data_IF_015443363940
#
_entry.id   IF_015443363940
#
_cell.length_a   1.000
_cell.length_b   1.000
_cell.length_c   1.000
_cell.angle_alpha   90.00
_cell.angle_beta   90.00
_cell.angle_gamma   90.00
#
_symmetry.space_group_name_H-M   'P 1'
#
loop_
_entity.id
_entity.type
_entity.pdbx_description
1 polymer ?
#
# COMPACT_ATOMS: atom_id res chain seq x y z
N UNK A 1 16.70 0.86 33.92
CA UNK A 1 17.08 1.46 32.74
C UNK A 1 17.01 2.85 33.14
N UNK A 2 18.45 4.03 32.99
CA UNK A 2 17.99 5.03 33.36
C UNK A 2 18.96 6.36 32.37
N UNK A 3 18.60 7.11 31.93
CA UNK A 3 19.68 8.07 31.00
C UNK A 3 19.58 9.45 31.74
N UNK A 4 20.35 9.96 31.34
CA UNK A 4 20.60 10.96 32.16
C UNK A 4 21.50 12.19 31.20
N UNK A 5 20.50 13.65 31.32
CA UNK A 5 20.89 14.50 30.72
C UNK A 5 21.65 15.62 31.23
N UNK A 6 21.79 16.52 30.58
CA UNK A 6 22.98 17.69 30.96
C UNK A 6 21.79 18.74 31.44
N UNK A 7 21.41 19.27 33.21
CA UNK A 7 20.57 20.27 33.77
C UNK A 7 20.32 21.60 33.07
N UNK A 8 19.49 21.70 32.22
CA UNK A 8 19.37 23.39 31.60
C UNK A 8 19.73 23.45 29.95
N UNK A 9 20.24 21.80 29.28
CA UNK A 9 20.39 21.48 27.79
C UNK A 9 18.84 20.87 27.56
N UNK A 10 17.96 22.17 27.37
CA UNK A 10 16.92 21.26 26.59
C UNK A 10 16.30 20.69 25.38
N UNK A 11 17.86 21.26 24.68
CA UNK A 11 17.82 19.91 23.32
C UNK A 11 18.19 18.58 24.15
N UNK A 12 18.97 18.47 24.52
CA UNK A 12 19.38 16.82 25.38
C UNK A 12 18.38 16.60 26.15
N UNK A 13 17.62 17.10 27.02
CA UNK A 13 16.52 16.44 27.32
C UNK A 13 15.49 16.08 26.37
N UNK A 14 15.04 17.00 24.85
CA UNK A 14 14.01 16.29 24.35
C UNK A 14 14.78 14.84 23.80
N UNK A 15 15.97 15.06 23.25
CA UNK A 15 16.69 13.71 22.71
C UNK A 15 16.52 12.78 23.41
N UNK A 16 16.55 12.98 24.84
CA UNK A 16 16.94 11.28 25.69
C UNK A 16 15.24 10.91 25.81
N UNK A 17 13.87 12.17 26.30
CA UNK A 17 12.72 11.76 25.59
C UNK A 17 12.38 11.16 25.13
N UNK A 18 12.92 11.67 23.27
CA UNK A 18 12.17 11.06 22.07
C UNK A 18 12.87 9.38 22.43
N UNK A 19 14.66 9.24 22.79
CA UNK A 19 15.12 7.73 22.70
C UNK A 19 14.30 6.47 23.77
N UNK A 20 13.48 8.08 24.78
CA UNK A 20 12.21 6.73 25.74
C UNK A 20 11.49 6.22 24.92
N UNK A 21 11.05 6.83 24.19
CA UNK A 21 9.71 7.18 23.46
C UNK A 21 9.53 5.52 22.48
N UNK A 22 10.53 6.36 21.81
CA UNK A 22 11.19 5.23 20.38
C UNK A 22 11.42 4.01 20.74
N UNK A 23 13.11 4.07 21.54
CA UNK A 23 13.86 2.69 21.84
C UNK A 23 13.47 2.01 23.03
N UNK A 24 12.60 2.40 23.84
CA UNK A 24 12.96 2.14 25.03
C UNK A 24 11.41 1.77 25.64
N UNK A 25 11.77 0.62 27.02
CA UNK A 25 10.53 0.79 27.67
C UNK A 25 9.50 1.94 28.57
N UNK A 26 8.28 1.89 28.94
CA UNK A 26 8.11 3.34 29.67
C UNK A 26 8.25 3.74 30.32
N UNK A 27 8.46 2.36 30.96
CA UNK A 27 9.32 2.51 32.73
C UNK A 27 10.75 2.63 32.49
N UNK A 28 11.21 3.10 31.49
CA UNK A 28 12.81 3.58 31.58
C UNK A 28 12.69 5.09 31.71
N UNK A 29 13.86 5.60 32.67
CA UNK A 29 13.47 7.02 33.41
C UNK A 29 14.62 8.21 32.66
N UNK A 30 13.86 9.41 32.83
CA UNK A 30 14.78 10.26 31.60
C UNK A 30 14.80 11.50 33.03
N UNK A 31 16.05 11.62 33.70
CA UNK A 31 16.40 12.14 34.93
C UNK A 31 17.62 12.94 34.52
N UNK A 32 16.99 14.34 35.00
CA UNK A 32 18.71 15.40 34.81
C UNK A 32 19.67 14.42 35.34
N UNK A 33 20.72 15.03 35.28
CA UNK A 33 22.27 14.59 35.48
C UNK A 33 22.26 14.74 37.32
N UNK A 34 21.99 15.91 37.75
CA UNK A 34 22.18 16.50 38.88
C UNK A 34 21.25 15.94 40.65
N UNK A 35 20.50 15.01 39.60
CA UNK A 35 19.57 14.20 41.06
C UNK A 35 20.68 13.26 41.38
N UNK A 36 21.82 13.09 40.55
CA UNK A 36 22.95 12.04 41.52
C UNK A 36 24.41 12.55 41.00
N UNK A 37 25.25 13.06 41.92
CA UNK A 37 26.00 13.71 41.99
C UNK A 37 27.55 12.76 41.06
N UNK A 38 27.15 11.56 40.99
CA UNK A 38 28.20 10.80 40.53
C UNK A 38 27.89 11.09 38.66
N UNK A 39 26.56 10.78 38.10
CA UNK A 39 26.45 11.24 36.75
C UNK A 39 26.81 12.61 36.53
N UNK A 40 26.51 13.26 37.51
CA UNK A 40 27.15 14.93 37.04
C UNK A 40 28.90 15.30 36.91
N UNK A 41 29.08 14.44 38.00
CA UNK A 41 30.18 14.49 37.62
C UNK A 41 31.33 13.73 35.78
N UNK A 42 30.36 12.78 36.00
CA UNK A 42 30.76 11.73 34.84
C UNK A 42 30.35 12.76 33.34
N UNK A 43 29.00 13.23 33.27
CA UNK A 43 29.16 13.91 32.68
C UNK A 43 29.68 15.11 31.76
N UNK A 44 29.81 16.00 33.06
CA UNK A 44 30.68 17.18 32.81
C UNK A 44 32.44 16.14 32.86
N UNK A 45 32.85 15.42 33.12
CA UNK A 45 34.54 14.80 32.95
C UNK A 45 34.34 14.44 31.44
N UNK A 46 32.80 14.40 30.50
CA UNK A 46 33.12 13.78 29.23
C UNK A 46 32.29 14.34 28.26
N UNK A 47 31.55 15.48 28.81
CA UNK A 47 30.43 16.33 27.93
C UNK A 47 29.74 15.72 27.45
N UNK A 48 28.88 14.63 28.32
CA UNK A 48 28.18 13.61 27.48
C UNK A 48 27.03 13.37 27.59
N UNK A 49 25.52 12.66 27.43
CA UNK A 49 24.91 12.14 28.27
C UNK A 49 25.15 10.62 28.77
N UNK A 50 24.79 10.21 29.69
CA UNK A 50 24.67 8.51 30.49
C UNK A 50 23.63 7.92 30.33
N UNK A 51 23.68 6.52 29.74
CA UNK A 51 22.53 5.84 30.14
C UNK A 51 23.21 4.38 31.02
N UNK A 52 22.55 3.96 32.09
CA UNK A 52 22.61 3.46 32.54
C UNK A 52 21.53 2.30 32.56
N UNK A 53 22.56 0.95 32.15
CA UNK A 53 21.46 -0.54 32.33
C UNK A 53 21.01 -0.76 33.57
N UNK A 54 20.00 -1.22 33.31
CA UNK A 54 19.07 -1.83 34.09
C UNK A 54 19.78 -3.20 35.15
N UNK A 55 19.78 -4.08 34.11
CA UNK A 55 20.39 -5.52 33.86
C UNK A 55 21.57 -5.72 34.74
N UNK A 56 22.94 -4.88 34.17
CA UNK A 56 23.91 -4.80 34.33
C UNK A 56 24.82 -4.00 34.73
N UNK A 57 24.10 -2.68 35.23
CA UNK A 57 25.11 -1.85 35.77
C UNK A 57 25.45 -0.82 34.93
N UNK A 58 25.75 -1.33 33.72
CA UNK A 58 27.24 -0.83 32.60
C UNK A 58 26.73 0.56 32.71
N UNK A 59 27.48 1.85 32.23
CA UNK A 59 27.52 2.78 31.71
C UNK A 59 27.82 2.99 30.71
N UNK A 60 27.14 3.97 29.21
CA UNK A 60 27.02 3.92 28.20
C UNK A 60 27.46 5.18 28.07
N UNK A 61 28.33 6.11 27.10
CA UNK A 61 28.49 7.55 27.05
C UNK A 61 28.44 7.50 25.31
N UNK A 62 28.26 8.69 24.70
CA UNK A 62 28.63 9.43 23.55
C UNK A 62 27.80 8.51 22.52
N UNK A 63 28.53 8.16 21.64
CA UNK A 63 27.60 7.86 20.56
C UNK A 63 27.87 6.20 20.99
N UNK A 64 28.44 5.14 22.09
CA UNK A 64 27.85 4.11 22.30
C UNK A 64 26.27 4.11 23.57
N UNK A 65 25.79 4.89 23.73
CA UNK A 65 24.73 5.08 24.25
C UNK A 65 23.85 5.29 23.47
N UNK A 66 24.11 5.87 22.15
CA UNK A 66 22.98 6.06 20.89
C UNK A 66 22.63 4.54 20.43
N UNK A 67 23.70 3.51 20.59
CA UNK A 67 24.27 2.45 19.41
C UNK A 67 23.26 1.51 20.58
N UNK A 68 23.58 1.62 22.22
CA UNK A 68 22.85 1.00 23.12
C UNK A 68 21.54 0.84 22.75
N UNK A 69 21.01 2.07 22.89
CA UNK A 69 19.68 2.44 23.29
C UNK A 69 18.75 2.51 21.96
N UNK A 70 19.69 2.19 20.91
CA UNK A 70 18.87 1.89 18.94
C UNK A 70 18.81 -0.06 19.42
N UNK A 71 19.59 -0.50 19.84
CA UNK A 71 19.26 -1.79 19.85
C UNK A 71 18.47 -2.74 21.31
N UNK A 72 18.06 -1.74 21.90
CA UNK A 72 16.60 -2.00 22.59
C UNK A 72 15.62 -2.20 22.37
N UNK A 73 15.35 -2.18 20.93
CA UNK A 73 13.70 -2.26 20.28
C UNK A 73 14.40 -3.08 18.80
N UNK A 74 13.03 -3.82 18.33
CA UNK A 74 12.81 -4.80 17.58
C UNK A 74 13.11 -3.99 15.91
N UNK A 75 12.47 -2.15 16.24
CA UNK A 75 12.14 -2.10 14.85
C UNK A 75 13.78 -0.97 14.57
N UNK A 76 14.41 -0.56 15.90
CA UNK A 76 15.56 0.40 15.59
C UNK A 76 17.21 -0.66 15.97
N UNK A 77 16.87 -1.30 16.09
CA UNK A 77 18.28 -3.11 16.87
C UNK A 77 19.45 -2.97 15.86
N UNK A 78 18.80 -2.62 14.30
CA UNK A 78 19.60 -2.77 12.92
C UNK A 78 20.43 -1.53 12.94
N UNK A 79 19.74 -0.24 13.04
CA UNK A 79 20.58 0.49 12.85
C UNK A 79 21.69 1.31 14.51
N UNK A 80 21.37 0.72 15.18
CA UNK A 80 22.34 0.52 16.99
C UNK A 80 23.52 -1.00 16.22
N UNK A 81 23.37 -2.17 15.43
CA UNK A 81 24.21 -2.48 15.38
C UNK A 81 24.70 -1.73 13.89
N UNK A 82 24.47 -1.72 13.07
CA UNK A 82 25.37 -1.31 12.01
C UNK A 82 26.18 0.27 12.58
N UNK A 83 25.77 1.09 13.38
CA UNK A 83 25.83 2.22 13.18
C UNK A 83 27.27 2.07 14.28
N UNK A 84 27.38 0.82 15.00
CA UNK A 84 28.25 0.28 16.05
C UNK A 84 29.83 -0.30 15.15
N UNK A 85 29.56 -0.47 14.00
CA UNK A 85 30.65 -1.16 12.73
C UNK A 85 31.78 -0.15 12.96
N UNK A 86 33.08 -1.02 12.97
CA UNK A 86 34.41 0.19 13.07
C UNK A 86 34.17 0.99 12.38
N UNK A 87 34.05 1.19 10.81
CA UNK A 87 34.12 2.25 10.11
C UNK A 87 33.17 2.90 10.13
N UNK A 88 31.86 2.89 10.51
CA UNK A 88 31.08 3.71 10.80
C UNK A 88 31.29 4.27 11.75
N UNK A 89 31.29 3.72 13.46
CA UNK A 89 31.62 4.26 14.66
C UNK A 89 32.32 5.12 14.61
N UNK A 90 33.53 5.48 13.87
CA UNK A 90 34.28 6.85 13.68
C UNK A 90 33.41 7.94 13.32
N UNK A 91 32.85 8.02 11.93
CA UNK A 91 32.18 8.66 11.27
C UNK A 91 31.04 9.11 12.63
N UNK A 92 30.27 8.38 13.00
CA UNK A 92 29.00 8.87 13.89
C UNK A 92 30.00 9.63 15.25
N UNK A 93 31.03 8.87 15.97
CA UNK A 93 31.53 9.89 16.45
C UNK A 93 31.74 11.41 16.32
N UNK A 94 32.54 11.53 14.99
CA UNK A 94 32.47 12.78 14.38
C UNK A 94 31.22 13.62 14.45
N UNK A 95 29.73 13.15 14.36
CA UNK A 95 28.39 13.52 14.02
C UNK A 95 28.27 13.60 15.34
N UNK A 96 28.22 13.02 16.30
CA UNK A 96 28.08 13.48 17.56
C UNK A 96 28.80 14.46 18.43
N UNK A 97 30.05 14.80 17.75
CA UNK A 97 31.08 15.77 18.33
C UNK A 97 30.25 17.04 17.29
N UNK A 98 29.89 17.28 16.37
CA UNK A 98 29.25 18.38 16.02
C UNK A 98 27.83 18.72 16.68
N UNK A 99 27.25 17.26 16.73
CA UNK A 99 26.14 17.72 17.47
C UNK A 99 26.33 18.40 19.23
N UNK A 100 27.55 17.79 19.43
CA UNK A 100 27.68 18.06 20.80
C UNK A 100 28.37 19.69 20.88
N UNK A 101 28.98 20.40 19.76
CA UNK A 101 29.24 21.77 19.50
C UNK A 101 28.20 22.62 18.94
N UNK A 102 27.19 22.02 18.46
CA UNK A 102 26.09 22.73 17.86
C UNK A 102 24.81 22.66 18.98
N UNK A 103 24.94 22.49 20.41
CA UNK A 103 23.54 22.25 20.89
C UNK A 103 22.87 22.94 21.72
N UNK A 104 23.62 24.39 21.91
CA UNK A 104 22.57 25.91 21.71
C UNK A 104 22.09 26.47 20.76
N UNK A 105 22.77 25.98 19.54
CA UNK A 105 21.42 26.44 18.61
C UNK A 105 20.71 25.46 17.89
N UNK A 106 21.18 24.45 18.07
CA UNK A 106 19.73 23.06 18.01
C UNK A 106 18.83 23.06 19.41
N UNK A 107 18.87 23.49 20.37
CA UNK A 107 18.11 23.57 21.87
C UNK A 107 17.25 24.87 21.15
N UNK A 108 17.80 26.50 20.55
CA UNK A 108 17.07 27.40 20.20
C UNK A 108 16.02 26.52 18.39
N UNK A 109 16.51 25.62 17.90
CA UNK A 109 15.57 25.39 16.71
C UNK A 109 14.87 24.58 17.36
N UNK A 110 15.20 23.40 18.18
CA UNK A 110 14.03 22.45 18.80
C UNK A 110 13.36 23.30 19.47
N UNK A 111 13.28 24.36 20.22
CA UNK A 111 12.39 24.92 21.28
C UNK A 111 11.66 25.82 20.33
N UNK A 112 11.89 25.90 19.09
CA UNK A 112 10.90 26.31 17.81
C UNK A 112 9.21 25.45 17.34
N UNK A 113 10.39 24.42 16.76
CA UNK A 113 10.07 23.04 16.20
C UNK A 113 9.30 21.84 16.61
N UNK A 114 9.84 22.03 18.04
CA UNK A 114 9.23 21.21 18.73
C UNK A 114 9.05 21.30 20.23
N UNK A 115 8.28 22.39 20.77
CA UNK A 115 7.75 22.97 22.12
C UNK A 115 7.61 22.25 22.57
N UNK A 116 8.02 21.91 24.26
CA UNK A 116 7.65 21.07 25.58
C UNK A 116 6.17 21.45 25.18
N UNK A 117 4.85 20.65 25.21
CA UNK A 117 3.50 21.07 25.58
C UNK A 117 3.24 19.92 26.22
N UNK A 118 2.08 20.35 27.25
CA UNK A 118 1.15 19.52 28.04
C UNK A 118 0.26 19.39 27.75
N UNK A 119 -0.17 19.82 26.70
CA UNK A 119 -1.27 20.05 25.98
C UNK A 119 -1.42 19.05 25.10
N UNK A 120 -2.21 17.47 25.37
CA UNK A 120 -2.52 16.55 25.25
C UNK A 120 -3.28 17.07 23.95
N UNK A 121 -3.35 16.65 22.25
CA UNK A 121 -4.15 17.22 21.60
C UNK A 121 -5.51 16.20 22.01
N UNK A 122 -6.33 16.58 22.44
CA UNK A 122 -7.35 15.86 22.74
C UNK A 122 -8.45 16.15 21.77
N UNK A 123 -8.74 15.36 21.23
CA UNK A 123 -10.02 15.24 19.84
C UNK A 123 -11.01 15.62 20.55
N UNK A 124 -11.56 16.46 19.74
CA UNK A 124 -12.78 16.89 20.15
C UNK A 124 -13.39 15.73 20.30
N UNK A 125 -14.67 15.29 21.65
CA UNK A 125 -15.18 14.03 21.45
C UNK A 125 -16.28 14.09 20.52
N UNK A 126 -16.79 14.95 19.89
CA UNK A 126 -17.31 14.54 19.10
C UNK A 126 -16.37 13.75 17.58
N UNK A 127 -15.45 13.81 17.49
CA UNK A 127 -14.83 13.55 16.53
C UNK A 127 -14.15 12.02 16.71
N UNK A 128 -13.93 11.86 18.65
CA UNK A 128 -13.25 10.11 18.77
C UNK A 128 -15.00 9.59 18.84
N UNK A 129 -16.09 10.11 18.91
CA UNK A 129 -17.34 9.09 18.72
C UNK A 129 -17.53 9.11 17.50
N UNK A 130 -17.02 9.93 15.90
CA UNK A 130 -17.24 9.82 14.63
C UNK A 130 -16.10 8.87 14.11
N UNK A 131 -14.82 8.70 14.56
CA UNK A 131 -14.25 7.82 14.38
C UNK A 131 -14.50 6.26 14.78
N UNK A 132 -14.90 6.40 15.68
CA UNK A 132 -15.26 5.02 16.49
C UNK A 132 -16.99 4.61 16.21
N UNK A 133 -17.32 5.64 15.64
CA UNK A 133 -18.82 4.75 14.70
C UNK A 133 -18.16 4.25 13.42
N UNK A 134 -17.23 5.19 12.84
CA UNK A 134 -17.04 4.73 11.28
C UNK A 134 -15.92 3.03 11.30
N UNK A 135 -14.93 3.13 12.49
CA UNK A 135 -14.62 2.00 12.90
C UNK A 135 -15.85 0.72 12.87
N UNK A 136 -16.63 0.84 13.90
CA UNK A 136 -17.86 -0.02 13.69
C UNK A 136 -18.53 -0.40 12.80
N UNK A 137 -18.86 0.78 11.94
CA UNK A 137 -19.39 0.64 10.32
C UNK A 137 -18.49 -0.23 9.45
N UNK A 138 -17.29 -0.53 9.51
CA UNK A 138 -15.93 -1.04 8.68
C UNK A 138 -16.43 -2.24 9.29
N UNK A 139 -16.07 -2.70 10.53
CA UNK A 139 -16.54 -3.92 11.29
C UNK A 139 -17.69 -4.70 11.13
N UNK A 140 -18.42 -3.69 11.49
CA UNK A 140 -19.97 -4.52 11.19
C UNK A 140 -19.89 -5.15 9.53
N UNK A 141 -19.87 -4.08 8.60
CA UNK A 141 -19.53 -4.28 7.10
C UNK A 141 -18.91 -5.73 6.84
N UNK A 142 -17.95 -5.56 7.72
CA UNK A 142 -16.90 -6.52 7.16
C UNK A 142 -17.16 -7.86 7.89
N UNK A 143 -18.30 -8.18 8.95
CA UNK A 143 -18.76 -9.35 9.26
C UNK A 143 -20.13 -9.76 8.57
N UNK A 144 -20.90 -8.61 8.51
CA UNK A 144 -21.82 -9.17 8.05
C UNK A 144 -21.82 -9.72 6.36
N UNK A 145 -20.68 -9.21 6.02
CA UNK A 145 -20.38 -9.47 4.12
C UNK A 145 -20.05 -11.42 4.29
N UNK A 146 -19.54 -11.80 5.61
CA UNK A 146 -19.31 -13.27 5.70
C UNK A 146 -20.62 -14.29 5.59
N UNK A 147 -19.94 -15.06 4.48
CA UNK A 147 -20.86 -16.58 4.08
C UNK A 147 -22.41 -16.81 5.00
N UNK A 148 -22.02 -16.71 5.77
CA UNK A 148 -23.28 -17.47 6.69
C UNK A 148 -24.18 -16.48 6.72
N UNK A 149 -24.13 -14.99 6.85
CA UNK A 149 -24.86 -14.09 7.11
C UNK A 149 -25.28 -13.50 5.63
N UNK A 150 -24.88 -13.16 4.32
CA UNK A 150 -24.35 -12.61 3.61
C UNK A 150 -26.21 -12.98 2.71
N UNK A 151 -26.76 -14.10 3.08
CA UNK A 151 -27.92 -14.30 2.03
C UNK A 151 -29.25 -14.38 2.78
N UNK A 152 -29.41 -13.84 4.52
CA UNK A 152 -30.71 -14.14 4.79
C UNK A 152 -31.06 -12.83 6.00
N UNK A 153 -30.12 -11.79 5.60
CA UNK A 153 -30.36 -10.92 6.88
C UNK A 153 -30.73 -9.56 7.02
N UNK A 154 -32.37 -8.99 6.91
CA UNK A 154 -32.44 -7.14 6.76
C UNK A 154 -31.47 -6.25 6.99
N UNK A 155 -30.78 -7.16 8.42
CA UNK A 155 -29.28 -6.14 8.87
C UNK A 155 -28.17 -6.17 7.78
N UNK A 156 -27.93 -6.85 6.76
CA UNK A 156 -26.82 -7.17 5.96
C UNK A 156 -27.21 -5.95 4.98
N UNK A 157 -28.72 -5.80 4.54
CA UNK A 157 -28.64 -4.56 2.95
C UNK A 157 -28.57 -3.37 4.10
N UNK A 158 -29.05 -2.92 5.25
CA UNK A 158 -29.33 -1.88 6.09
C UNK A 158 -27.68 -1.43 5.95
N UNK A 159 -26.97 -2.18 6.75
CA UNK A 159 -25.29 -1.96 7.01
C UNK A 159 -24.50 -1.67 5.25
N UNK A 160 -24.82 -2.74 4.77
CA UNK A 160 -23.99 -2.48 3.13
C UNK A 160 -24.28 -1.05 2.90
N UNK A 161 -25.51 -0.54 3.05
CA UNK A 161 -26.02 0.85 2.33
C UNK A 161 -25.13 1.93 3.05
N UNK A 162 -24.84 1.82 4.50
CA UNK A 162 -24.17 3.00 5.22
C UNK A 162 -22.65 2.64 4.90
N UNK A 163 -21.88 1.33 4.84
CA UNK A 163 -20.67 0.81 4.30
C UNK A 163 -20.63 1.71 3.06
N UNK A 164 -21.63 1.65 2.27
CA UNK A 164 -21.22 2.49 0.38
C UNK A 164 -21.34 4.27 0.86
N UNK A 165 -22.41 4.23 1.47
CA UNK A 165 -22.77 6.03 1.45
C UNK A 165 -21.45 6.58 1.97
N UNK A 166 -21.14 6.14 3.19
CA UNK A 166 -19.67 6.32 3.95
C UNK A 166 -18.29 6.13 3.46
N UNK A 167 -18.29 5.79 2.52
CA UNK A 167 -17.26 4.85 1.80
C UNK A 167 -16.09 4.37 2.46
N UNK A 168 -16.64 3.64 3.59
CA UNK A 168 -15.99 3.01 4.39
C UNK A 168 -15.70 1.63 3.64
N UNK A 169 -15.90 1.26 2.42
CA UNK A 169 -15.77 0.09 2.12
C UNK A 169 -14.56 -1.09 2.07
N UNK A 170 -14.71 -1.68 2.93
CA UNK A 170 -13.25 -2.69 3.31
C UNK A 170 -13.76 -3.79 2.88
N UNK A 171 -12.86 -4.97 1.87
CA UNK A 171 -13.33 -6.31 1.16
C UNK A 171 -11.64 -6.88 2.32
N UNK A 172 -12.53 -7.63 3.41
CA UNK A 172 -11.13 -8.26 3.75
C UNK A 172 -10.51 -9.44 2.77
N UNK A 173 -10.70 -10.48 1.58
CA UNK A 173 -10.30 -10.90 0.75
C UNK A 173 -9.27 -9.62 -0.31
N UNK A 174 -9.62 -8.58 -0.17
CA UNK A 174 -8.16 -7.97 -0.60
C UNK A 174 -7.17 -7.95 -0.02
N UNK A 175 -6.62 -8.76 1.12
CA UNK A 175 -5.19 -9.20 1.26
C UNK A 175 -5.03 -10.58 1.28
N UNK A 176 -5.91 -11.33 0.73
CA UNK A 176 -5.78 -12.82 0.57
C UNK A 176 -6.98 -13.05 -0.41
N UNK A 177 -6.92 -12.58 -1.43
CA UNK A 177 -7.63 -12.82 -3.04
C UNK A 177 -7.52 -14.47 -3.09
N UNK A 178 -8.58 -14.79 -3.49
CA UNK A 178 -8.24 -16.36 -3.98
C UNK A 178 -7.73 -16.10 -5.48
N UNK A 179 -6.67 -16.47 -6.00
CA UNK A 179 -6.11 -16.32 -7.03
C UNK A 179 -6.69 -16.80 -7.65
N UNK A 180 -7.02 -15.68 -9.17
CA UNK A 180 -7.62 -15.83 -10.54
C UNK A 180 -6.78 -16.80 -11.11
N UNK A 181 -7.35 -18.11 -11.24
CA UNK A 181 -6.74 -19.61 -11.72
C UNK A 181 -7.06 -19.63 -13.79
N UNK A 182 -8.09 -18.26 -14.21
CA UNK A 182 -7.85 -17.94 -15.73
C UNK A 182 -7.67 -16.79 -16.11
N UNK A 183 -7.71 -17.13 -17.38
CA UNK A 183 -7.61 -15.56 -18.59
C UNK A 183 -8.54 -15.86 -19.37
N UNK A 184 -8.68 -14.73 -19.71
CA UNK A 184 -9.66 -14.34 -20.60
C UNK A 184 -8.45 -13.86 -21.97
N UNK A 185 -9.36 -14.70 -23.32
CA UNK A 185 -8.68 -14.27 -24.74
C UNK A 185 -9.89 -13.43 -25.52
N UNK A 186 -9.69 -12.72 -25.87
CA UNK A 186 -10.84 -12.50 -27.38
C UNK A 186 -10.42 -12.56 -28.65
N UNK A 187 -11.10 -13.31 -29.33
CA UNK A 187 -10.90 -13.39 -31.13
C UNK A 187 -12.67 -12.95 -31.27
N UNK A 188 -11.90 -11.85 -32.63
CA UNK A 188 -12.70 -11.24 -33.35
C UNK A 188 -12.92 -11.76 -34.58
N UNK A 189 -14.29 -12.16 -35.32
CA UNK A 189 -14.36 -12.58 -36.70
C UNK A 189 -15.57 -12.00 -37.43
N UNK A 190 -15.29 -11.43 -38.88
CA UNK A 190 -16.26 -11.20 -39.19
C UNK A 190 -16.89 -11.69 -40.26
N UNK A 191 -17.68 -11.44 -40.88
CA UNK A 191 -18.61 -12.17 -42.16
C UNK A 191 -18.37 -11.30 -43.28
N UNK A 192 -17.82 -10.98 -44.46
CA UNK A 192 -17.71 -10.40 -45.35
C UNK A 192 -18.64 -10.20 -46.40
N UNK A 193 -19.07 -9.58 -47.11
CA UNK A 193 -20.02 -9.54 -48.28
C UNK A 193 -20.09 -10.39 -49.12
N UNK A 194 -18.54 -10.77 -49.35
CA UNK A 194 -18.27 -11.69 -50.00
C UNK A 194 -18.46 -13.42 -49.93
N UNK A 195 -18.59 -13.28 -48.37
CA UNK A 195 -18.99 -14.93 -47.55
C UNK A 195 -17.71 -15.17 -46.68
N UNK A 196 -16.43 -14.36 -47.20
CA UNK A 196 -15.22 -14.75 -46.54
C UNK A 196 -15.46 -14.58 -45.19
N UNK A 197 -14.40 -15.27 -44.58
CA UNK A 197 -13.99 -14.50 -43.06
C UNK A 197 -12.68 -13.35 -42.92
N UNK A 198 -13.13 -12.50 -42.39
CA UNK A 198 -11.85 -11.85 -41.53
C UNK A 198 -11.60 -11.90 -40.06
N UNK A 199 -10.56 -12.27 -39.76
CA UNK A 199 -9.79 -11.65 -39.12
C UNK A 199 -9.95 -9.74 -38.42
N UNK A 200 -10.82 -9.97 -37.32
CA UNK A 200 -11.12 -8.10 -36.92
C UNK A 200 -10.36 -8.21 -35.28
N UNK A 201 -9.93 -9.35 -35.26
CA UNK A 201 -8.91 -9.21 -33.47
C UNK A 201 -7.99 -7.95 -33.34
N UNK A 202 -7.38 -7.35 -34.67
CA UNK A 202 -6.38 -6.36 -34.62
C UNK A 202 -7.46 -5.29 -34.46
N UNK A 203 -8.61 -4.84 -35.10
CA UNK A 203 -9.32 -3.60 -34.57
C UNK A 203 -9.04 -3.16 -33.39
N UNK A 204 -8.93 -4.12 -32.04
CA UNK A 204 -9.28 -3.99 -30.94
C UNK A 204 -8.08 -2.39 -30.56
N UNK A 205 -8.75 -1.17 -30.40
CA UNK A 205 -8.20 0.17 -30.04
C UNK A 205 -7.27 -0.18 -28.75
N UNK A 206 -6.42 0.22 -28.47
CA UNK A 206 -4.98 0.49 -27.66
C UNK A 206 -4.54 -0.72 -27.01
N UNK A 207 -4.74 -1.92 -28.19
CA UNK A 207 -3.76 -3.34 -27.81
C UNK A 207 -2.43 -3.07 -28.30
N UNK A 208 -1.76 -4.05 -27.27
CA UNK A 208 -0.08 -3.71 -27.57
C UNK A 208 0.30 -5.61 -27.25
N UNK A 209 0.45 -5.64 -28.52
CA UNK A 209 0.22 -7.31 -28.75
C UNK A 209 1.63 -7.72 -28.39
N UNK A 210 2.21 -8.48 -26.93
CA UNK A 210 2.84 -9.09 -26.19
C UNK A 210 2.86 -10.41 -27.12
N UNK A 211 4.09 -10.97 -27.90
CA UNK A 211 4.08 -12.05 -28.42
C UNK A 211 3.35 -13.21 -28.37
N UNK A 212 3.33 -14.18 -29.51
CA UNK A 212 2.21 -15.40 -29.81
C UNK A 212 2.37 -16.55 -28.99
N UNK A 213 3.44 -16.83 -27.83
CA UNK A 213 3.97 -17.42 -27.19
C UNK A 213 3.17 -17.72 -25.59
N UNK A 214 2.84 -16.47 -25.62
CA UNK A 214 1.99 -15.82 -23.84
C UNK A 214 0.45 -15.59 -24.30
N UNK A 215 -0.44 -16.50 -24.46
CA UNK A 215 -1.99 -15.76 -24.70
C UNK A 215 -2.56 -14.83 -23.77
N UNK A 216 -1.65 -13.93 -23.49
CA UNK A 216 -2.13 -12.74 -22.32
C UNK A 216 -2.20 -11.25 -22.97
N UNK A 217 -3.45 -10.72 -23.65
CA UNK A 217 -3.54 -9.27 -24.37
C UNK A 217 -2.64 -8.41 -23.24
N UNK A 218 -2.03 -8.07 -23.96
CA UNK A 218 -1.42 -6.53 -23.00
C UNK A 218 -1.94 -5.11 -23.63
N UNK A 219 -2.71 -4.55 -22.40
CA UNK A 219 -3.32 -3.44 -23.04
C UNK A 219 -2.40 -1.89 -22.82
N UNK A 220 -2.30 -1.09 -23.28
CA UNK A 220 -1.50 0.03 -23.46
C UNK A 220 -1.45 0.76 -21.56
N UNK A 221 -2.75 0.75 -21.18
CA UNK A 221 -3.08 0.90 -19.90
C UNK A 221 -3.96 0.21 -18.94
N UNK A 222 -3.82 0.30 -17.42
CA UNK A 222 -4.61 -0.25 -16.61
C UNK A 222 -6.21 0.06 -17.01
N UNK A 223 -6.58 1.32 -17.70
CA UNK A 223 -7.78 0.97 -17.82
C UNK A 223 -8.26 0.58 -19.25
N UNK A 224 -7.85 0.57 -20.09
CA UNK A 224 -8.43 -0.49 -21.42
C UNK A 224 -7.88 -2.17 -20.38
N UNK A 225 -7.19 -2.29 -19.83
CA UNK A 225 -7.00 -3.65 -19.03
C UNK A 225 -8.43 -3.99 -18.50
N UNK A 226 -8.72 -3.41 -17.40
CA UNK A 226 -10.18 -3.02 -16.80
C UNK A 226 -11.24 -3.13 -17.52
N UNK A 227 -11.81 -2.35 -18.58
CA UNK A 227 -12.15 -2.56 -19.45
C UNK A 227 -12.76 -3.93 -20.22
N UNK A 228 -11.86 -4.47 -20.97
CA UNK A 228 -11.95 -5.42 -21.71
C UNK A 228 -12.03 -6.59 -20.93
N UNK A 229 -10.95 -6.16 -19.42
CA UNK A 229 -11.63 -7.51 -18.43
C UNK A 229 -12.83 -7.98 -18.22
N UNK A 230 -13.39 -6.73 -17.83
CA UNK A 230 -15.06 -6.60 -17.60
C UNK A 230 -15.62 -6.91 -18.95
N UNK A 231 -15.20 -7.09 -19.83
CA UNK A 231 -16.75 -7.53 -21.17
C UNK A 231 -17.10 -8.64 -20.95
N UNK A 232 -16.33 -9.55 -19.70
CA UNK A 232 -17.10 -11.43 -19.70
C UNK A 232 -18.23 -11.29 -19.19
N UNK A 233 -18.43 -10.57 -18.02
CA UNK A 233 -19.44 -10.18 -17.38
C UNK A 233 -20.54 -9.70 -18.02
N UNK A 234 -22.23 -10.43 -17.70
CA UNK A 234 -23.04 -10.03 -18.14
C UNK A 234 -23.69 -8.91 -18.22
N UNK A 235 -23.23 -8.10 -17.44
CA UNK A 235 -24.16 -6.64 -17.60
C UNK A 235 -23.62 -5.54 -18.32
N UNK A 236 -22.05 -5.87 -19.01
CA UNK A 236 -21.92 -5.26 -20.16
C UNK A 236 -21.49 -5.64 -21.56
N UNK A 237 -23.05 -6.76 -21.46
CA UNK A 237 -23.09 -7.23 -23.09
C UNK A 237 -23.24 -5.73 -24.04
N UNK A 238 -23.78 -5.16 -23.36
CA UNK A 238 -24.49 -3.59 -24.53
C UNK A 238 -23.05 -3.25 -24.72
N UNK A 239 -22.21 -2.79 -24.28
CA UNK A 239 -20.66 -2.13 -24.26
C UNK A 239 -20.10 -3.22 -25.71
N UNK A 240 -19.99 -5.08 -25.56
CA UNK A 240 -19.54 -5.66 -26.40
C UNK A 240 -20.25 -5.45 -27.75
N UNK A 241 -21.35 -5.16 -27.71
CA UNK A 241 -22.19 -4.66 -29.05
C UNK A 241 -22.09 -3.14 -29.49
N UNK A 242 -21.51 -2.59 -29.10
CA UNK A 242 -20.81 -1.02 -28.98
C UNK A 242 -19.94 -1.02 -29.77
N UNK A 243 -18.96 -1.89 -28.81
CA UNK A 243 -17.42 -2.33 -29.79
C UNK A 243 -17.22 -2.88 -30.96
N UNK A 244 -18.17 -3.67 -31.10
CA UNK A 244 -18.28 -4.49 -32.12
C UNK A 244 -19.16 -3.78 -33.33
N UNK A 245 -19.81 -2.69 -33.11
CA UNK A 245 -20.34 -1.79 -34.05
C UNK A 245 -19.47 -1.08 -34.45
N UNK A 246 -18.54 -0.31 -33.73
CA UNK A 246 -17.46 0.40 -34.07
C UNK A 246 -16.41 -0.10 -35.08
N UNK A 247 -16.13 -1.71 -34.73
CA UNK A 247 -15.17 -2.50 -35.36
C UNK A 247 -15.82 -2.70 -36.50
N UNK A 248 -17.45 -2.94 -36.98
CA UNK A 248 -17.89 -2.86 -38.17
C UNK A 248 -17.26 -1.62 -39.14
N UNK A 249 -17.99 -0.29 -38.50
CA UNK A 249 -17.76 0.95 -39.47
C UNK A 249 -16.43 1.11 -39.60
N UNK A 250 -15.63 0.92 -38.79
CA UNK A 250 -14.15 1.28 -38.89
C UNK A 250 -13.59 0.01 -40.22
N UNK A 251 -13.59 -1.24 -39.94
CA UNK A 251 -13.42 -1.89 -41.27
C UNK A 251 -13.96 -2.12 -42.64
N UNK A 252 -15.39 -1.15 -42.40
CA UNK A 252 -16.05 -1.55 -43.31
C UNK A 252 -15.65 0.45 -44.19
N UNK A 253 -14.72 1.42 -43.17
CA UNK A 253 -14.29 2.33 -43.83
C UNK A 253 -13.06 2.27 -44.68
N UNK A 254 -12.27 1.17 -44.59
CA UNK A 254 -10.93 0.59 -44.59
C UNK A 254 -11.22 0.03 -45.75
N UNK A 255 -12.25 -1.20 -46.14
CA UNK A 255 -12.30 -1.87 -46.72
C UNK A 255 -14.31 -1.89 -47.66
N UNK A 256 -14.05 -0.90 -48.70
CA UNK A 256 -15.39 -0.38 -49.05
C UNK A 256 -15.92 -1.17 -50.00
N UNK A 257 -14.91 -2.27 -50.76
CA UNK A 257 -15.72 -3.25 -52.12
C UNK A 257 -15.77 -4.93 -51.17
N UNK A 258 -15.39 -4.77 -49.93
CA UNK A 258 -16.06 -6.07 -49.33
C UNK A 258 -16.00 -6.03 -47.96
N UNK A 259 -17.23 -5.33 -47.66
CA UNK A 259 -17.94 -4.90 -46.24
C UNK A 259 -18.19 -6.06 -45.72
N UNK A 260 -18.12 -5.76 -44.48
CA UNK A 260 -18.66 -6.85 -42.82
C UNK A 260 -20.16 -6.48 -43.01
N UNK A 261 -20.74 -7.48 -42.93
CA UNK A 261 -22.41 -7.69 -42.73
C UNK A 261 -22.70 -8.40 -41.00
N UNK A 262 -21.74 -9.04 -40.89
CA UNK A 262 -21.51 -9.50 -39.42
C UNK A 262 -20.15 -9.33 -38.67
N UNK A 263 -20.52 -9.21 -37.12
CA UNK A 263 -18.81 -9.16 -36.67
C UNK A 263 -19.35 -10.03 -35.64
N UNK A 264 -18.50 -11.28 -35.20
CA UNK A 264 -18.90 -12.14 -34.10
C UNK A 264 -17.49 -12.06 -33.02
N UNK A 265 -17.83 -11.26 -31.78
CA UNK A 265 -16.83 -11.70 -30.48
C UNK A 265 -16.84 -12.99 -29.91
N UNK A 266 -15.63 -13.67 -29.82
CA UNK A 266 -15.51 -15.08 -28.64
C UNK A 266 -14.75 -14.16 -27.52
N UNK A 267 -15.41 -14.38 -26.37
CA UNK A 267 -14.49 -14.64 -25.51
C UNK A 267 -14.07 -16.65 -24.95
N UNK A 268 -12.55 -16.53 -24.91
CA UNK A 268 -12.05 -17.43 -24.39
C UNK A 268 -11.91 -17.52 -23.51
N UNK A 269 -11.69 -18.51 -22.34
CA UNK A 269 -11.35 -18.77 -21.08
C UNK A 269 -10.07 -20.24 -21.37
N UNK A 270 -9.08 -19.66 -20.66
CA UNK A 270 -8.11 -20.26 -20.70
C UNK A 270 -7.84 -20.58 -18.92
N UNK A 271 -8.05 -21.76 -18.77
CA UNK A 271 -7.58 -22.35 -17.11
C UNK A 271 -6.12 -22.69 -16.84
N UNK A 272 -5.25 -21.92 -15.89
CA UNK A 272 -3.83 -22.23 -15.16
C UNK A 272 -3.70 -23.31 -14.70
N UNK A 273 -4.75 -24.22 -14.60
CA UNK A 273 -4.75 -25.26 -13.64
C UNK A 273 -3.90 -26.45 -14.64
N UNK A 274 -4.22 -26.77 -16.00
CA UNK A 274 -3.26 -27.34 -16.74
C UNK A 274 -1.92 -26.60 -17.74
N UNK A 275 -0.69 -26.53 -17.53
CA UNK A 275 -0.21 -25.98 -18.35
C UNK A 275 0.00 -27.17 -19.38
N UNK A 276 -0.50 -27.76 -20.03
CA UNK A 276 -1.07 -28.28 -21.48
C UNK A 276 -1.01 -27.64 -22.53
N UNK A 277 -0.35 -27.73 -23.18
CA UNK A 277 -0.07 -26.78 -24.44
C UNK A 277 -1.28 -26.85 -25.71
N UNK A 278 -2.06 -27.96 -25.44
CA UNK A 278 -2.81 -28.35 -26.30
C UNK A 278 -4.39 -28.51 -25.41
N UNK A 279 -4.79 -27.42 -24.38
CA UNK A 279 -6.15 -27.65 -24.05
C UNK A 279 -6.81 -26.82 -25.02
N UNK A 280 -8.14 -27.51 -25.46
CA UNK A 280 -9.15 -26.23 -26.53
C UNK A 280 -9.28 -25.34 -25.53
N UNK A 281 -9.07 -23.71 -25.80
CA UNK A 281 -9.71 -22.91 -25.12
C UNK A 281 -11.36 -22.89 -25.90
N UNK A 282 -12.07 -23.02 -24.31
CA UNK A 282 -13.36 -23.00 -24.07
C UNK A 282 -13.51 -21.84 -24.55
N UNK A 283 -14.84 -21.66 -25.62
CA UNK A 283 -15.37 -20.21 -25.87
C UNK A 283 -16.52 -20.16 -24.75
N UNK A 284 -16.06 -19.09 -23.58
CA UNK A 284 -17.28 -18.74 -22.46
C UNK A 284 -18.35 -18.10 -22.44
N UNK A 285 -18.15 -16.96 -23.70
CA UNK A 285 -19.37 -16.65 -24.74
C UNK A 285 -19.35 -16.11 -25.74
N UNK A 286 -19.99 -15.45 -26.86
CA UNK A 286 -20.46 -15.18 -27.78
C UNK A 286 -21.29 -13.99 -27.85
N UNK A 287 -20.54 -12.84 -28.65
CA UNK A 287 -21.59 -12.05 -29.25
C UNK A 287 -21.81 -10.97 -30.76
N UNK A 288 -22.57 -11.43 -31.32
CA UNK A 288 -23.22 -11.18 -32.95
C UNK A 288 -23.73 -9.92 -32.47
N UNK A 289 -23.40 -9.18 -34.55
CA UNK A 289 -23.69 -8.19 -34.35
C UNK A 289 -24.08 -8.01 -35.96
N UNK A 290 -24.67 -7.72 -36.32
CA UNK A 290 -24.89 -7.21 -37.84
C UNK A 290 -24.71 -5.87 -38.02
N UNK A 291 -23.77 -5.61 -38.84
CA UNK A 291 -23.30 -4.64 -39.30
C UNK A 291 -23.83 -4.00 -40.14
N UNK A 292 -24.73 -3.23 -40.06
CA UNK A 292 -25.90 -3.05 -40.73
C UNK A 292 -25.17 -1.67 -42.04
N UNK A 293 -25.97 -2.55 -43.11
CA UNK A 293 -25.25 -1.74 -44.10
C UNK A 293 -26.31 -0.64 -44.41
N UNK A 294 -25.74 0.69 -43.98
CA UNK A 294 -26.30 1.66 -44.46
C UNK A 294 -25.80 2.34 -45.74
#
# INVERSE_FOLDING_TARGET
>A
MAMYFDPGCGFCEKTARLFRELCLSPFSQVLPASVEPEMLALLKQHHSWIVKDGNRGKIYMKWEAVSFVLRQNPFTWIFGTVTDLPFLKGLMRGVYEWIGRSRPALGKLTSRLLPFTDKHPRAWPLMEVLCAMMIMITFLGNVVSLPPFEKHSPVYTFIKKLVTYTLVYQKWDLFAPMTTHWTYGYEAEGLTTSGQKADITALFENKRIWKLDSYHLGFINHYWQKYYQRLYEKNYRPSIRQTLQQMCERYNQEHPEDRLVMATLRLLRNNYVSVVPDTPLQVYSSETVECGIR
#
